data_IF_468107000892
#
_entry.id   IF_468107000892
#
_cell.length_a   1.000
_cell.length_b   1.000
_cell.length_c   1.000
_cell.angle_alpha   90.00
_cell.angle_beta   90.00
_cell.angle_gamma   90.00
#
_symmetry.space_group_name_H-M   'P 1'
#
loop_
_entity.id
_entity.type
_entity.pdbx_description
1 polymer ?
#
# COMPACT_ATOMS: atom_id res chain seq x y z
N UNK A 1 -9.88 8.77 -15.37
CA UNK A 1 -11.19 8.08 -16.26
C UNK A 1 -12.05 7.41 -14.70
N UNK A 2 -11.97 6.27 -14.49
CA UNK A 2 -13.12 5.80 -13.57
C UNK A 2 -13.68 6.58 -12.49
N UNK A 3 -12.32 7.76 -11.56
CA UNK A 3 -13.16 9.22 -10.84
C UNK A 3 -14.21 9.48 -11.31
N UNK A 4 -13.69 10.25 -12.53
CA UNK A 4 -15.01 11.02 -13.15
C UNK A 4 -16.20 10.60 -13.74
N UNK A 5 -16.43 8.98 -14.14
CA UNK A 5 -17.69 8.63 -14.19
C UNK A 5 -17.85 8.55 -13.37
N UNK A 6 -17.70 8.24 -11.91
CA UNK A 6 -18.72 7.79 -10.93
C UNK A 6 -19.49 9.62 -10.50
N UNK A 7 -19.13 10.65 -10.67
CA UNK A 7 -19.67 11.74 -11.14
C UNK A 7 -21.15 12.09 -12.00
N UNK A 8 -21.00 11.24 -12.86
CA UNK A 8 -22.02 10.98 -13.79
C UNK A 8 -23.24 10.24 -12.62
N UNK A 9 -24.62 10.77 -13.28
CA UNK A 9 -25.79 9.83 -12.13
C UNK A 9 -25.76 8.61 -12.87
N UNK A 10 -26.41 7.23 -11.70
CA UNK A 10 -25.92 6.12 -12.77
C UNK A 10 -24.66 4.77 -13.34
N UNK A 11 -23.97 6.01 -12.83
CA UNK A 11 -22.98 4.87 -13.46
C UNK A 11 -21.70 4.26 -12.38
N UNK A 12 -22.28 4.32 -11.21
CA UNK A 12 -21.74 3.64 -9.86
C UNK A 12 -21.21 2.71 -10.30
N UNK A 13 -22.07 1.31 -10.97
CA UNK A 13 -21.44 0.17 -11.26
C UNK A 13 -20.23 0.13 -12.74
N UNK A 14 -20.24 0.91 -13.38
CA UNK A 14 -19.56 1.04 -14.46
C UNK A 14 -18.00 1.56 -13.88
N UNK A 15 -18.17 2.32 -12.80
CA UNK A 15 -16.64 3.09 -11.87
C UNK A 15 -16.45 1.94 -11.06
N UNK A 16 -17.06 0.79 -10.40
CA UNK A 16 -16.68 -0.43 -9.52
C UNK A 16 -16.10 -1.36 -10.55
N UNK A 17 -16.74 -1.64 -11.61
CA UNK A 17 -16.31 -2.40 -12.58
C UNK A 17 -14.75 -1.75 -13.30
N UNK A 18 -14.58 -1.01 -12.77
CA UNK A 18 -13.22 -0.21 -13.64
C UNK A 18 -12.19 -0.66 -12.62
N UNK A 19 -12.38 -0.01 -11.62
CA UNK A 19 -11.60 -0.40 -10.44
C UNK A 19 -11.26 -1.95 -9.94
N UNK A 20 -13.06 -2.91 -10.12
CA UNK A 20 -12.11 -3.83 -10.53
C UNK A 20 -11.46 -4.55 -11.14
N UNK A 21 -11.21 -4.55 -13.06
CA UNK A 21 -10.57 -4.67 -13.51
C UNK A 21 -9.13 -4.01 -13.20
N UNK A 22 -9.11 -2.78 -12.60
CA UNK A 22 -7.83 -2.45 -12.26
C UNK A 22 -6.96 -2.75 -11.12
N UNK A 23 -7.53 -3.38 -10.44
CA UNK A 23 -7.52 -3.93 -9.26
C UNK A 23 -6.50 -5.56 -9.27
N UNK A 24 -7.51 -6.22 -10.30
CA UNK A 24 -7.20 -7.59 -10.84
C UNK A 24 -5.77 -7.42 -12.11
N UNK A 25 -5.43 -6.03 -12.77
CA UNK A 25 -4.36 -5.79 -12.86
C UNK A 25 -3.43 -5.12 -12.77
N UNK A 26 -3.06 -5.33 -10.71
CA UNK A 26 -2.46 -4.89 -10.16
C UNK A 26 -2.29 -3.94 -9.21
N UNK A 27 -3.39 -3.17 -9.65
CA UNK A 27 -2.98 -1.58 -9.31
C UNK A 27 -3.65 -0.84 -7.64
N UNK A 28 -2.89 -1.29 -6.48
CA UNK A 28 -3.22 -1.25 -5.45
C UNK A 28 -4.12 -0.39 -4.88
N UNK A 29 -3.52 1.13 -5.28
CA UNK A 29 -4.73 2.49 -5.20
C UNK A 29 -6.20 2.19 -5.84
N UNK A 30 -6.57 1.40 -7.01
CA UNK A 30 -7.67 0.82 -7.24
C UNK A 30 -8.10 -0.27 -7.16
N UNK A 31 -7.47 -0.87 -6.23
CA UNK A 31 -7.98 -2.22 -5.19
C UNK A 31 -8.82 -1.27 -4.14
N UNK A 32 -7.78 -0.66 -3.46
CA UNK A 32 -8.65 0.29 -2.22
C UNK A 32 -9.94 1.16 -2.76
N UNK A 33 -9.91 1.83 -3.92
CA UNK A 33 -11.23 2.61 -4.46
C UNK A 33 -12.29 1.23 -4.44
N UNK A 34 -12.20 0.12 -5.24
CA UNK A 34 -13.09 -0.55 -4.91
C UNK A 34 -13.53 -1.15 -3.58
N UNK A 35 -12.50 -1.36 -2.82
CA UNK A 35 -12.74 -1.82 -1.20
C UNK A 35 -14.19 -0.85 -1.04
N UNK A 36 -13.44 0.68 -0.84
CA UNK A 36 -13.73 1.44 0.15
C UNK A 36 -15.66 1.74 -0.53
N UNK A 37 -15.67 1.74 -2.07
CA UNK A 37 -17.12 1.40 -2.72
C UNK A 37 -17.91 0.22 -1.76
N UNK A 38 -17.22 -0.91 -1.96
CA UNK A 38 -18.01 -2.43 -2.02
C UNK A 38 -18.65 -2.12 -0.14
N UNK A 39 -17.79 -1.39 0.61
CA UNK A 39 -17.79 -1.27 1.76
C UNK A 39 -19.21 -0.45 2.25
N UNK A 40 -18.73 0.31 1.47
CA UNK A 40 -20.23 1.77 0.75
C UNK A 40 -21.62 1.01 0.95
N UNK A 41 -21.82 -0.23 0.22
CA UNK A 41 -23.08 -0.92 -0.18
C UNK A 41 -23.15 -2.19 0.00
N UNK A 42 -22.45 -2.47 1.79
CA UNK A 42 -22.57 -3.12 2.40
C UNK A 42 -22.11 -4.59 1.77
N UNK A 43 -21.31 -4.56 0.86
CA UNK A 43 -20.59 -6.05 0.61
C UNK A 43 -19.16 -5.79 1.24
N UNK A 44 -19.35 -6.14 2.25
CA UNK A 44 -18.16 -6.24 2.79
C UNK A 44 -17.30 -7.18 2.90
N UNK A 45 -17.38 -8.36 2.75
CA UNK A 45 -17.09 -9.54 1.60
C UNK A 45 -16.01 -8.88 0.70
N UNK A 46 -16.49 -8.78 -0.30
CA UNK A 46 -15.66 -7.83 -1.52
C UNK A 46 -14.59 -7.17 -0.93
N UNK A 47 -14.77 -6.35 -0.01
CA UNK A 47 -14.77 -5.14 0.79
C UNK A 47 -13.10 -5.50 1.39
N UNK A 48 -13.57 -6.13 2.08
CA UNK A 48 -12.03 -7.62 2.65
C UNK A 48 -11.52 -7.94 2.05
N UNK A 49 -11.71 -8.49 0.40
CA UNK A 49 -10.68 -9.41 -0.22
C UNK A 49 -10.24 -8.05 -1.02
N UNK A 50 -10.66 -7.24 -1.32
CA UNK A 50 -10.26 -6.08 -2.27
C UNK A 50 -9.31 -5.04 -1.29
N UNK A 51 -9.62 -4.70 0.36
CA UNK A 51 -8.18 -4.14 0.92
C UNK A 51 -7.36 -5.23 0.77
N UNK A 52 -7.13 -6.68 1.42
CA UNK A 52 -6.18 -7.34 1.64
C UNK A 52 -5.03 -7.37 -0.01
N UNK A 53 -5.94 -7.18 -1.05
CA UNK A 53 -5.54 -7.41 -2.32
C UNK A 53 -4.49 -6.12 -2.58
N UNK A 54 -4.80 -4.92 -1.89
CA UNK A 54 -4.50 -3.60 -2.16
C UNK A 54 -3.26 -3.54 -0.76
N UNK A 55 -2.97 -4.35 0.26
CA UNK A 55 -2.19 -4.18 1.36
C UNK A 55 -0.62 -5.06 0.72
N UNK A 56 -1.20 -6.31 -0.20
CA UNK A 56 -0.26 -6.75 -1.23
C UNK A 56 0.86 -5.84 -1.76
N UNK A 57 -0.22 -5.15 -2.55
CA UNK A 57 0.56 -3.71 -3.34
C UNK A 57 1.22 -2.85 -2.68
N UNK A 58 0.95 -2.93 -1.09
CA UNK A 58 1.95 -1.48 -0.48
C UNK A 58 1.19 -0.47 -0.31
N UNK A 59 -0.42 -0.08 0.22
CA UNK A 59 -1.16 0.22 0.28
C UNK A 59 -1.68 0.38 2.09
N UNK A 60 -0.85 1.39 2.73
CA UNK A 60 -0.64 1.56 4.08
C UNK A 60 -2.23 1.77 4.35
N UNK A 61 -2.98 2.61 4.02
CA UNK A 61 -4.43 2.87 4.30
C UNK A 61 -5.40 2.01 4.28
N UNK A 62 -5.37 1.01 3.45
CA UNK A 62 -5.77 -0.43 3.36
C UNK A 62 -5.04 -1.61 4.55
N UNK A 63 -4.32 -1.51 4.69
CA UNK A 63 -4.06 -2.30 6.08
C UNK A 63 -4.34 -1.74 7.49
N UNK A 64 -4.35 -0.02 7.40
CA UNK A 64 -5.03 0.11 8.82
C UNK A 64 -6.82 -0.29 9.06
N UNK A 65 -6.93 0.24 7.75
CA UNK A 65 -8.55 -0.10 7.85
C UNK A 65 -9.00 -1.53 7.73
N UNK A 66 -8.18 -2.73 7.27
CA UNK A 66 -8.52 -3.71 8.39
C UNK A 66 -8.13 -4.04 9.40
N UNK A 67 -6.91 -3.64 9.74
CA UNK A 67 -6.87 -3.18 11.31
C UNK A 67 -7.75 -2.99 12.31
N UNK A 68 -8.32 -1.93 12.32
CA UNK A 68 -9.58 -1.29 12.91
C UNK A 68 -10.70 -2.13 12.47
N UNK A 69 -10.60 -2.79 11.33
CA UNK A 69 -12.48 -3.52 10.69
C UNK A 69 -11.88 -4.75 12.03
N UNK A 70 -10.79 -5.46 12.55
CA UNK A 70 -10.39 -6.74 13.57
C UNK A 70 -10.40 -6.21 15.02
N UNK A 71 -11.27 -4.81 15.36
CA UNK A 71 -10.88 -4.34 16.44
C UNK A 71 -12.48 -4.19 17.37
N UNK A 72 -13.07 -4.84 16.44
CA UNK A 72 -14.82 -4.97 17.38
C UNK A 72 -15.14 -3.42 16.91
N UNK A 73 -15.33 -3.37 15.50
CA UNK A 73 -16.55 -2.52 15.41
C UNK A 73 -18.25 -2.58 15.57
N UNK A 74 -18.73 -1.50 15.81
CA UNK A 74 -20.49 -1.48 16.02
C UNK A 74 -20.43 -0.90 14.18
N UNK A 75 -21.80 -1.57 13.84
CA UNK A 75 -22.37 -0.87 12.80
C UNK A 75 -22.24 0.28 12.37
N UNK A 76 -22.45 1.39 13.03
CA UNK A 76 -22.69 2.56 13.81
C UNK A 76 -21.40 3.44 13.03
N UNK A 77 -19.73 2.60 13.53
CA UNK A 77 -18.59 3.02 12.59
C UNK A 77 -18.13 3.07 11.52
N UNK A 78 -18.97 3.76 10.45
CA UNK A 78 -18.98 3.44 8.94
C UNK A 78 -17.95 3.41 8.08
N UNK A 79 -16.81 3.96 9.15
CA UNK A 79 -15.97 4.40 8.18
C UNK A 79 -14.87 3.02 8.76
N UNK A 80 -14.87 2.08 9.61
CA UNK A 80 -14.06 0.82 9.95
C UNK A 80 -14.96 -0.28 9.94
N UNK A 81 -16.26 -0.29 9.97
CA UNK A 81 -17.19 -1.46 9.92
C UNK A 81 -17.41 -2.02 8.75
N UNK A 82 -16.65 -3.75 8.76
CA UNK A 82 -16.37 -4.42 8.10
C UNK A 82 -16.64 -6.45 7.99
N UNK A 83 -18.20 -6.30 9.01
CA UNK A 83 -18.76 -7.31 9.70
C UNK A 83 -17.95 -7.81 9.75
N UNK A 84 -16.41 -7.84 9.86
CA UNK A 84 -15.35 -9.15 10.53
C UNK A 84 -15.81 -9.00 12.54
N UNK A 85 -15.51 -10.84 12.60
CA UNK A 85 -15.35 -10.86 14.07
C UNK A 85 -14.26 -10.14 14.77
N UNK A 86 -13.86 -10.13 15.88
CA UNK A 86 -13.11 -9.48 16.49
C UNK A 86 -11.99 -10.27 16.55
N UNK A 87 -10.63 -9.93 15.84
CA UNK A 87 -9.43 -10.42 16.20
C UNK A 87 -8.03 -9.72 16.55
N UNK A 88 -8.28 -9.76 18.17
CA UNK A 88 -7.32 -8.28 18.40
C UNK A 88 -5.36 -8.75 17.23
N UNK A 89 -5.10 -10.50 17.31
CA UNK A 89 -3.66 -10.49 16.80
C UNK A 89 -3.83 -10.22 14.98
N UNK A 90 -4.84 -10.53 14.28
CA UNK A 90 -4.98 -9.90 12.72
C UNK A 90 -4.80 -8.40 13.31
N UNK A 91 -5.76 -7.93 13.73
CA UNK A 91 -5.94 -5.95 13.93
C UNK A 91 -4.06 -5.85 14.14
N UNK A 92 -3.44 -6.49 14.98
CA UNK A 92 -2.15 -5.95 15.47
C UNK A 92 -1.15 -6.29 14.40
N UNK A 93 -1.12 -7.47 14.23
CA UNK A 93 -0.20 -7.91 12.53
C UNK A 93 -0.70 -6.59 11.21
N UNK A 94 -1.97 -6.38 11.11
CA UNK A 94 -2.04 -5.36 10.29
C UNK A 94 -1.60 -3.82 10.42
N UNK A 95 -1.60 -3.54 11.63
CA UNK A 95 -1.32 -2.55 12.62
C UNK A 95 0.35 -2.14 11.78
N UNK A 96 1.04 -3.10 12.46
CA UNK A 96 2.98 -3.65 11.84
C UNK A 96 2.59 -3.67 10.28
N UNK A 97 2.06 -4.04 9.96
CA UNK A 97 1.89 -4.00 8.42
C UNK A 97 1.59 -2.33 7.46
N UNK A 98 1.15 -2.01 8.14
CA UNK A 98 0.47 -0.25 8.20
C UNK A 98 1.98 0.22 8.50
N UNK A 99 2.70 0.42 9.56
CA UNK A 99 3.64 1.16 10.10
C UNK A 99 5.13 1.09 9.28
N UNK A 100 5.03 -0.71 8.68
CA UNK A 100 5.83 -0.60 8.03
C UNK A 100 5.60 -0.12 6.89
N UNK A 101 4.84 0.17 5.89
CA UNK A 101 4.55 0.43 4.33
C UNK A 101 4.48 2.28 5.09
N UNK A 102 4.23 2.72 5.76
CA UNK A 102 4.66 3.97 5.70
C UNK A 102 5.93 4.54 5.95
N UNK A 103 6.64 3.46 6.51
CA UNK A 103 8.46 3.89 7.02
C UNK A 103 9.38 3.69 5.63
N UNK A 104 8.47 3.13 4.73
CA UNK A 104 9.00 2.46 3.61
C UNK A 104 8.17 2.85 2.27
N UNK A 105 7.52 3.82 2.46
CA UNK A 105 6.86 3.85 1.07
C UNK A 105 7.53 5.06 -0.20
N UNK A 106 8.54 5.46 0.26
CA UNK A 106 9.33 6.05 -0.06
C UNK A 106 10.22 4.96 -1.24
N UNK A 107 10.04 3.90 -0.44
CA UNK A 107 10.84 2.57 -0.97
C UNK A 107 10.52 2.01 -2.09
N UNK A 108 8.61 2.45 -2.32
CA UNK A 108 7.87 1.52 -3.20
C UNK A 108 7.93 -0.07 -2.61
N UNK A 109 7.54 -0.06 -0.85
CA UNK A 109 7.49 -1.46 -0.54
C UNK A 109 6.41 -1.63 -0.45
N UNK A 110 5.77 -3.49 -0.26
CA UNK A 110 5.13 -4.01 -1.00
C UNK A 110 5.29 -5.39 0.25
N UNK A 111 3.96 -5.90 0.34
CA UNK A 111 3.80 -6.87 1.05
C UNK A 111 3.36 -8.20 0.37
N UNK A 112 4.57 -9.06 -0.25
CA UNK A 112 4.17 -10.19 -1.28
C UNK A 112 3.66 -11.41 -0.52
N UNK A 113 4.06 -11.58 0.56
CA UNK A 113 3.92 -12.61 1.99
C UNK A 113 2.96 -12.06 2.81
N UNK A 114 1.86 -11.52 2.39
CA UNK A 114 0.62 -10.91 3.12
C UNK A 114 0.22 -12.04 3.40
N UNK A 115 0.05 -13.29 3.05
CA UNK A 115 -1.04 -14.30 2.90
C UNK A 115 -0.26 -15.46 4.15
N UNK A 116 1.24 -15.03 3.89
CA UNK A 116 1.74 -16.02 4.73
C UNK A 116 1.80 -15.67 6.36
N UNK A 117 1.46 -13.59 6.63
CA UNK A 117 1.47 -13.39 7.77
C UNK A 117 0.40 -13.05 8.39
N UNK A 118 -0.68 -12.79 7.65
CA UNK A 118 -2.03 -12.35 8.01
C UNK A 118 -2.94 -13.01 7.14
N UNK A 119 -3.42 -14.37 6.55
CA UNK A 119 -4.71 -14.65 5.79
C UNK A 119 -5.95 -14.66 6.53
N UNK A 120 -6.87 -13.86 5.53
CA UNK A 120 -8.08 -13.97 6.20
C UNK A 120 -8.60 -14.79 6.36
N UNK A 121 -9.80 -14.77 7.38
CA UNK A 121 -10.72 -15.59 8.04
C UNK A 121 -11.67 -16.57 6.52
N UNK A 122 -11.70 -18.09 7.07
CA UNK A 122 -11.34 -18.62 8.67
C UNK A 122 -9.97 -18.96 8.37
N UNK A 123 -9.20 -19.06 7.61
CA UNK A 123 -7.55 -19.72 7.63
C UNK A 123 -7.06 -18.95 9.00
N UNK A 124 -6.41 -20.26 10.06
CA UNK A 124 -5.75 -19.58 10.57
C UNK A 124 -4.54 -19.08 11.10
N UNK A 125 -4.12 -18.09 11.72
CA UNK A 125 -2.95 -17.32 11.61
C UNK A 125 -1.43 -18.27 11.66
N UNK A 126 -0.53 -18.06 10.72
CA UNK A 126 0.38 -18.82 11.06
C UNK A 126 1.28 -18.42 11.74
N UNK A 127 2.22 -18.97 12.13
CA UNK A 127 3.55 -18.68 13.08
C UNK A 127 3.97 -17.33 12.12
N UNK A 128 4.51 -16.19 12.58
CA UNK A 128 5.08 -15.03 11.87
C UNK A 128 6.48 -14.70 12.78
N UNK A 129 7.60 -14.53 12.16
CA UNK A 129 8.59 -13.66 12.60
C UNK A 129 8.83 -12.33 13.20
N UNK A 130 7.64 -11.23 12.51
CA UNK A 130 7.62 -10.19 12.33
C UNK A 130 8.60 -9.37 11.76
N UNK A 131 8.81 -10.22 10.55
CA UNK A 131 9.64 -9.81 9.32
C UNK A 131 8.97 -9.52 8.30
N UNK A 132 9.31 -8.94 7.14
CA UNK A 132 8.96 -8.99 5.83
C UNK A 132 9.49 -9.70 5.16
N UNK A 133 9.47 -10.47 3.77
CA UNK A 133 10.21 -10.49 2.58
C UNK A 133 10.69 -9.84 1.82
N UNK A 134 9.93 -8.69 1.53
CA UNK A 134 10.03 -7.28 0.97
C UNK A 134 11.30 -6.81 1.45
N UNK A 135 11.71 -6.45 3.13
CA UNK A 135 12.57 -6.31 3.21
C UNK A 135 13.94 -6.99 3.78
N UNK A 136 13.99 -8.30 3.77
CA UNK A 136 14.82 -9.40 3.71
C UNK A 136 15.73 -9.60 2.20
N UNK A 137 14.89 -8.98 1.35
CA UNK A 137 15.11 -9.64 0.08
C UNK A 137 16.06 -8.06 -0.06
N UNK A 138 15.80 -7.29 0.27
CA UNK A 138 16.51 -5.80 0.22
C UNK A 138 17.85 -5.61 0.70
N UNK A 139 17.46 -6.18 1.93
CA UNK A 139 18.93 -6.08 2.45
C UNK A 139 20.19 -7.62 2.08
N UNK A 140 18.93 -8.30 1.73
CA UNK A 140 20.36 -9.04 1.01
C UNK A 140 21.01 -9.04 -0.65
N UNK A 141 20.14 -7.17 -1.07
CA UNK A 141 20.47 -7.21 -2.37
C UNK A 141 21.62 -6.10 -1.98
N UNK A 142 22.72 -6.28 -3.32
CA UNK A 142 23.72 -5.44 -3.26
C UNK A 142 23.16 -4.47 -3.38
N UNK A 143 24.47 -3.05 -3.14
CA UNK A 143 23.70 -1.91 -3.21
C UNK A 143 24.18 -1.53 -4.36
N UNK A 144 22.95 -0.26 -5.01
CA UNK A 144 22.98 0.09 -6.40
C UNK A 144 24.34 0.63 -6.59
N UNK A 145 24.88 0.32 -7.62
CA UNK A 145 26.27 0.62 -8.41
C UNK A 145 26.17 2.19 -8.52
N UNK A 146 27.45 3.08 -7.80
CA UNK A 146 27.35 4.42 -8.10
C UNK A 146 27.04 5.01 -9.59
N UNK A 147 26.61 6.10 -9.75
CA UNK A 147 26.16 6.39 -11.08
C UNK A 147 27.90 7.07 -12.16
N UNK A 148 27.90 6.52 -13.23
CA UNK A 148 29.20 6.80 -13.76
C UNK A 148 29.69 8.49 -13.40
N UNK A 149 31.02 8.67 -13.18
CA UNK A 149 31.82 9.85 -13.33
C UNK A 149 31.38 10.73 -14.19
N UNK A 150 30.73 10.01 -15.69
CA UNK A 150 30.80 11.59 -16.36
C UNK A 150 29.13 12.39 -15.92
N UNK A 151 28.17 11.35 -15.73
CA UNK A 151 26.74 11.67 -15.36
C UNK A 151 27.37 12.19 -13.99
N UNK A 152 27.59 12.22 -13.26
CA UNK A 152 28.18 13.01 -11.68
C UNK A 152 28.81 14.42 -12.34
N UNK A 153 29.55 14.30 -13.10
CA UNK A 153 29.94 15.38 -13.43
C UNK A 153 29.00 16.05 -14.29
N UNK A 154 28.66 15.88 -14.98
CA UNK A 154 27.27 15.99 -16.34
C UNK A 154 26.26 17.34 -15.23
N UNK A 155 25.81 16.38 -14.46
CA UNK A 155 24.71 17.06 -13.23
C UNK A 155 25.47 17.85 -12.15
N UNK A 156 26.14 17.53 -11.67
CA UNK A 156 27.44 18.98 -10.87
C UNK A 156 27.13 19.74 -11.80
N UNK A 157 27.75 20.43 -13.08
CA UNK A 157 28.08 21.09 -13.70
C UNK A 157 26.29 21.94 -13.85
N UNK A 158 25.45 21.26 -14.12
CA UNK A 158 24.01 21.62 -14.88
C UNK A 158 23.32 22.83 -13.18
N UNK A 159 23.95 21.70 -12.23
CA UNK A 159 23.43 22.23 -10.73
C UNK A 159 24.43 23.32 -10.18
N UNK A 160 25.36 23.81 -10.86
CA UNK A 160 26.49 24.80 -10.50
C UNK A 160 27.35 24.04 -8.96
N UNK A 161 27.48 22.75 -8.92
CA UNK A 161 27.91 22.14 -7.81
C UNK A 161 29.28 21.33 -8.01
N UNK A 162 29.76 21.31 -6.65
CA UNK A 162 31.44 20.60 -7.40
C UNK A 162 31.14 18.71 -7.18
N UNK A 163 31.63 18.29 -8.14
CA UNK A 163 31.15 16.85 -8.17
C UNK A 163 31.78 15.92 -7.49
N UNK A 164 32.62 16.45 -6.71
CA UNK A 164 33.45 15.66 -5.24
C UNK A 164 32.51 15.61 -4.45
N UNK A 165 31.82 16.89 -3.97
CA UNK A 165 31.67 17.16 -2.54
C UNK A 165 29.58 17.34 -2.66
N UNK A 166 29.06 17.74 -3.86
CA UNK A 166 28.30 17.82 -3.96
C UNK A 166 27.84 19.52 -3.19
N UNK A 167 28.54 20.22 -3.42
CA UNK A 167 28.62 21.68 -2.69
C UNK A 167 28.21 22.97 -3.65
N UNK A 168 27.24 23.48 -3.66
CA UNK A 168 27.34 24.37 -4.21
C UNK A 168 28.61 25.59 -4.25
N UNK A 169 29.23 25.77 -6.01
CA UNK A 169 30.02 26.53 -6.31
C UNK A 169 29.65 27.74 -6.27
N UNK A 170 30.34 28.64 -5.79
CA UNK A 170 30.20 30.30 -5.76
C UNK A 170 29.91 30.51 -7.12
N UNK A 171 28.26 31.64 -6.73
CA UNK A 171 27.97 32.25 -8.18
C UNK A 171 29.18 32.99 -8.60
N UNK A 172 29.61 33.42 -9.35
CA UNK A 172 30.39 34.17 -10.39
C UNK A 172 29.55 35.21 -10.20
N UNK A 173 29.58 36.48 -10.11
CA UNK A 173 28.97 37.70 -10.35
C UNK A 173 29.13 38.28 -11.61
#
# INVERSE_FOLDING_TARGET
MAQLIGEIPNTADIMQSMYKCAMEQGHSQAARKYSNYASAIHDYKDAVAGYQFSVKGGDNISAHRLARGFEDRIPTDRLYYLALERDEVRAARYDKISDFLVHHEHLGAKIPDLDDIVPLPPAPLPEWDGTFKWKRDRDSSAPPAPPSEELIQRMATEKNLDPKTGIPLPVSK
#
